data_IF_037849116606
#
_entry.id   IF_037849116606
#
_cell.length_a   1.000
_cell.length_b   1.000
_cell.length_c   1.000
_cell.angle_alpha   90.00
_cell.angle_beta   90.00
_cell.angle_gamma   90.00
#
_symmetry.space_group_name_H-M   'P 1'
#
loop_
_entity.id
_entity.type
_entity.pdbx_description
1 polymer ?
#
# COMPACT_ATOMS: atom_id res chain seq x y z
N UNK A 1 -23.35 11.03 -15.56
CA UNK A 1 -21.63 11.07 -15.85
C UNK A 1 -21.23 12.03 -17.02
N UNK A 2 -21.53 12.08 -17.83
CA UNK A 2 -21.08 12.78 -19.15
C UNK A 2 -21.51 14.39 -19.32
N UNK A 3 -22.16 14.39 -18.64
CA UNK A 3 -23.09 16.19 -17.87
C UNK A 3 -21.92 16.73 -17.08
N UNK A 4 -21.17 16.21 -16.66
CA UNK A 4 -20.25 16.96 -15.36
C UNK A 4 -19.08 17.56 -16.10
N UNK A 5 -18.82 18.74 -15.20
CA UNK A 5 -17.26 19.28 -16.18
C UNK A 5 -16.40 18.48 -15.84
N UNK A 6 -15.86 19.15 -16.22
CA UNK A 6 -14.06 18.16 -16.67
C UNK A 6 -13.63 18.06 -15.09
N UNK A 7 -13.62 18.94 -14.53
CA UNK A 7 -12.75 19.45 -13.48
C UNK A 7 -13.47 18.53 -11.95
N UNK A 8 -14.82 18.58 -12.30
CA UNK A 8 -15.36 18.09 -11.13
C UNK A 8 -15.29 16.13 -11.56
N UNK A 9 -15.16 15.78 -12.51
CA UNK A 9 -14.88 14.69 -13.02
C UNK A 9 -13.62 14.08 -12.35
N UNK A 10 -12.76 14.98 -12.21
CA UNK A 10 -11.66 14.49 -11.70
C UNK A 10 -11.34 14.73 -10.21
N UNK A 11 -12.03 15.20 -9.56
CA UNK A 11 -12.32 15.33 -8.14
C UNK A 11 -12.70 14.04 -7.89
N UNK A 12 -14.18 13.66 -8.57
CA UNK A 12 -15.12 12.24 -8.36
C UNK A 12 -14.11 10.93 -8.87
N UNK A 13 -13.10 11.15 -9.30
CA UNK A 13 -11.94 9.81 -9.61
C UNK A 13 -11.80 9.16 -8.10
N UNK A 14 -11.47 7.81 -8.31
CA UNK A 14 -11.27 7.27 -6.65
C UNK A 14 -10.07 7.44 -6.25
N UNK A 15 -8.88 8.01 -6.87
CA UNK A 15 -7.78 8.45 -6.37
C UNK A 15 -7.71 9.48 -5.83
N UNK A 16 -8.98 10.40 -6.11
CA UNK A 16 -8.46 11.58 -5.26
C UNK A 16 -9.43 11.18 -3.44
N UNK A 17 -10.38 10.53 -3.90
CA UNK A 17 -10.90 10.14 -2.50
C UNK A 17 -9.63 9.51 -1.93
N UNK A 18 -9.43 8.43 -2.50
CA UNK A 18 -8.04 7.58 -2.05
C UNK A 18 -7.44 8.54 -1.05
N UNK A 19 -6.18 9.34 -1.54
CA UNK A 19 -5.30 10.16 -1.35
C UNK A 19 -5.83 11.03 -0.39
N UNK A 20 -6.85 11.78 -0.16
CA UNK A 20 -7.83 12.60 -0.09
C UNK A 20 -7.88 11.93 1.92
N UNK A 21 -8.54 10.64 1.67
CA UNK A 21 -8.74 9.81 2.99
C UNK A 21 -7.27 9.83 3.95
N UNK A 22 -6.59 8.82 3.20
CA UNK A 22 -5.13 8.72 3.54
C UNK A 22 -4.36 9.94 4.29
N UNK A 23 -4.68 11.02 3.71
CA UNK A 23 -4.32 12.45 4.17
C UNK A 23 -4.76 13.18 5.00
N UNK A 24 -6.11 13.01 5.52
CA UNK A 24 -6.84 13.06 6.63
C UNK A 24 -6.37 11.81 7.63
N UNK A 25 -6.10 10.72 6.88
CA UNK A 25 -5.16 10.17 8.53
C UNK A 25 -4.15 10.76 8.75
N UNK A 26 -3.33 11.09 7.96
CA UNK A 26 -1.71 11.64 8.18
C UNK A 26 -1.71 12.59 9.00
N UNK A 27 -2.49 13.66 8.92
CA UNK A 27 -3.01 14.87 9.51
C UNK A 27 -3.78 14.75 11.05
N UNK A 28 -4.62 13.43 10.87
CA UNK A 28 -4.86 13.20 12.15
C UNK A 28 -3.66 12.85 13.17
N UNK A 29 -3.27 11.51 12.74
CA UNK A 29 -1.56 10.86 13.38
C UNK A 29 -0.64 12.55 13.85
N UNK A 30 -0.67 12.97 12.90
CA UNK A 30 0.50 14.41 13.15
C UNK A 30 0.18 15.47 14.07
N UNK A 31 -1.51 15.68 14.02
CA UNK A 31 -1.44 16.17 15.58
C UNK A 31 -1.86 15.68 16.73
N UNK A 32 -2.14 14.19 16.99
CA UNK A 32 -2.12 14.10 18.21
C UNK A 32 -0.52 13.36 18.50
N UNK A 33 0.32 13.35 17.66
CA UNK A 33 1.67 12.89 17.69
C UNK A 33 1.96 14.24 18.24
N UNK A 34 1.78 15.49 17.35
CA UNK A 34 1.97 16.99 18.03
C UNK A 34 1.38 17.32 19.52
N UNK A 35 0.07 16.56 19.98
CA UNK A 35 -0.47 16.90 21.15
C UNK A 35 0.49 15.99 22.21
N UNK A 36 0.54 14.88 21.99
CA UNK A 36 2.14 14.48 22.78
C UNK A 36 2.83 14.83 23.05
N UNK A 37 3.50 15.46 21.99
CA UNK A 37 4.97 16.00 22.13
C UNK A 37 4.29 17.30 22.82
N UNK A 38 3.60 17.67 22.85
CA UNK A 38 3.50 19.17 24.05
C UNK A 38 2.59 19.02 24.84
N UNK A 39 2.04 18.13 25.31
CA UNK A 39 1.91 17.03 26.67
C UNK A 39 3.04 16.64 27.54
N UNK A 40 4.01 16.67 26.85
CA UNK A 40 5.31 15.72 27.47
C UNK A 40 6.91 16.80 26.85
N UNK A 41 6.74 18.24 27.18
CA UNK A 41 7.75 18.72 26.29
C UNK A 41 9.14 18.49 27.38
N UNK A 42 9.42 17.93 28.41
CA UNK A 42 10.56 16.84 28.64
C UNK A 42 10.22 15.66 28.65
N UNK A 43 10.22 15.04 27.24
CA UNK A 43 10.64 14.27 27.08
C UNK A 43 12.45 14.11 26.78
N UNK A 44 13.17 13.99 28.19
CA UNK A 44 14.30 14.49 28.03
C UNK A 44 15.38 13.49 27.41
N UNK A 45 15.84 13.30 26.65
CA UNK A 45 16.67 11.91 25.75
C UNK A 45 17.00 11.06 26.58
N UNK A 46 17.34 11.55 27.86
CA UNK A 46 18.10 10.53 28.75
C UNK A 46 16.98 10.22 29.57
N UNK A 47 15.83 10.52 30.10
CA UNK A 47 14.98 10.46 31.14
C UNK A 47 13.36 10.55 30.53
N UNK A 48 13.07 9.41 29.70
CA UNK A 48 11.94 9.19 29.62
C UNK A 48 11.10 8.91 30.57
N UNK A 49 10.21 10.25 30.71
CA UNK A 49 8.88 9.75 32.02
C UNK A 49 7.83 8.64 31.34
N UNK A 50 8.37 7.37 31.64
CA UNK A 50 7.49 6.58 31.60
C UNK A 50 6.62 6.58 32.94
N UNK A 51 5.39 5.83 32.70
CA UNK A 51 4.39 5.91 33.55
C UNK A 51 4.56 5.13 34.84
N UNK A 52 4.50 5.42 35.94
CA UNK A 52 4.83 4.94 36.83
C UNK A 52 4.54 3.12 37.17
N UNK A 53 3.17 3.19 36.52
CA UNK A 53 2.44 1.72 36.70
C UNK A 53 3.91 0.64 35.63
N UNK A 54 4.54 0.85 35.20
CA UNK A 54 5.24 0.04 33.56
C UNK A 54 6.30 -0.89 34.85
N UNK A 55 6.46 -2.13 34.70
CA UNK A 55 7.35 -3.12 35.41
C UNK A 55 8.71 -2.41 35.25
N UNK A 56 9.70 -2.84 36.07
CA UNK A 56 11.04 -2.38 35.64
C UNK A 56 11.85 -2.93 33.95
N UNK A 57 11.22 -4.04 33.83
CA UNK A 57 11.64 -4.81 33.41
C UNK A 57 11.26 -4.50 31.75
N UNK A 58 10.27 -3.61 31.52
CA UNK A 58 9.65 -2.50 30.52
C UNK A 58 10.35 -1.38 29.99
N UNK A 59 10.93 -0.96 31.12
CA UNK A 59 11.42 0.50 31.07
C UNK A 59 12.65 0.85 30.27
N UNK A 60 12.80 -0.36 29.68
CA UNK A 60 14.31 -0.40 28.79
C UNK A 60 14.08 -0.51 27.62
N UNK A 61 13.99 1.11 27.48
CA UNK A 61 13.72 0.92 25.41
C UNK A 61 15.33 2.11 25.39
N UNK A 62 15.55 0.90 24.51
CA UNK A 62 16.85 2.18 23.72
C UNK A 62 16.86 3.22 23.02
N UNK A 63 17.47 3.97 23.37
CA UNK A 63 17.41 5.42 22.93
C UNK A 63 17.54 5.96 21.33
N UNK A 64 18.03 5.09 20.33
CA UNK A 64 18.57 4.79 19.03
C UNK A 64 16.81 4.79 18.40
N UNK A 65 15.96 3.42 19.20
CA UNK A 65 14.58 3.49 18.44
C UNK A 65 13.92 5.23 18.99
N UNK A 66 14.29 5.48 20.13
CA UNK A 66 13.32 6.82 20.66
C UNK A 66 13.56 7.64 19.15
N UNK A 67 14.89 7.90 18.82
CA UNK A 67 15.33 8.95 17.51
C UNK A 67 14.47 8.17 16.11
N UNK A 68 14.51 6.95 15.98
CA UNK A 68 13.95 6.48 14.75
C UNK A 68 12.43 6.78 15.01
N UNK A 69 11.96 6.83 16.17
CA UNK A 69 10.53 6.79 15.99
C UNK A 69 9.94 7.88 15.93
N UNK A 70 10.59 9.20 16.58
CA UNK A 70 10.45 10.19 16.53
C UNK A 70 10.37 10.78 14.71
N UNK A 71 11.65 10.34 13.78
CA UNK A 71 11.72 10.34 12.50
C UNK A 71 10.36 9.74 11.95
N UNK A 72 9.38 8.96 12.30
CA UNK A 72 8.52 8.34 11.37
C UNK A 72 7.21 9.26 11.18
N UNK A 73 6.93 10.44 11.80
CA UNK A 73 5.95 11.58 11.01
C UNK A 73 6.28 11.64 9.33
N UNK A 74 7.71 12.15 9.85
CA UNK A 74 8.49 12.73 8.48
C UNK A 74 8.75 11.94 7.41
N UNK A 75 9.27 10.22 8.02
CA UNK A 75 8.94 9.20 6.85
C UNK A 75 7.73 9.01 6.20
N UNK A 76 6.39 9.12 6.76
CA UNK A 76 4.93 8.86 6.26
C UNK A 76 4.79 9.78 5.69
N UNK A 77 4.63 11.28 6.14
CA UNK A 77 4.89 12.69 4.98
C UNK A 77 5.45 12.12 3.72
N UNK A 78 6.98 11.78 4.39
CA UNK A 78 7.59 11.89 2.19
C UNK A 78 6.86 11.01 1.51
N UNK A 79 6.47 9.82 2.15
CA UNK A 79 5.74 8.34 1.14
C UNK A 79 4.69 8.57 0.91
N UNK A 80 3.81 9.50 2.08
CA UNK A 80 2.29 9.90 1.28
C UNK A 80 2.85 10.92 -0.35
N UNK A 81 3.78 11.91 -0.18
CA UNK A 81 4.08 13.07 -1.24
C UNK A 81 4.69 12.33 -2.16
N UNK A 82 5.45 11.82 -2.28
CA UNK A 82 5.89 10.72 -2.92
C UNK A 82 4.84 10.08 -3.61
N UNK A 83 4.03 8.68 -3.28
CA UNK A 83 3.06 8.43 -3.86
C UNK A 83 2.15 9.39 -4.22
N UNK A 84 1.66 10.17 -3.73
CA UNK A 84 0.28 11.67 -4.45
C UNK A 84 1.26 12.36 -5.77
N UNK A 85 2.64 12.68 -5.82
CA UNK A 85 3.07 12.83 -6.73
C UNK A 85 3.06 11.90 -8.16
N UNK A 86 3.77 10.34 -7.78
CA UNK A 86 3.79 9.57 -9.10
C UNK A 86 2.10 9.52 -9.71
N UNK A 87 1.04 9.35 -8.41
CA UNK A 87 -0.17 9.14 -9.15
C UNK A 87 -0.81 10.40 -9.69
N UNK A 88 -0.25 11.52 -9.32
CA UNK A 88 -0.47 13.13 -10.08
C UNK A 88 -0.13 13.12 -11.74
N UNK A 89 1.39 12.69 -11.22
CA UNK A 89 1.94 12.61 -12.62
C UNK A 89 1.46 11.41 -13.67
N UNK A 90 1.30 10.26 -13.23
CA UNK A 90 0.45 9.17 -13.98
C UNK A 90 -0.94 9.61 -14.37
N UNK A 91 -1.50 10.24 -13.60
CA UNK A 91 -2.88 10.46 -13.96
C UNK A 91 -2.97 11.93 -15.38
N UNK A 92 -1.77 13.00 -14.90
CA UNK A 92 -1.42 13.96 -16.29
C UNK A 92 -1.41 13.06 -17.25
N UNK A 93 -0.54 11.99 -17.44
CA UNK A 93 -0.03 11.62 -18.79
C UNK A 93 -0.99 10.70 -19.14
N UNK A 94 -2.02 10.34 -18.39
CA UNK A 94 -3.00 9.62 -19.07
C UNK A 94 -4.00 10.74 -19.25
N UNK A 95 -4.24 11.69 -19.14
CA UNK A 95 -4.98 12.68 -19.81
C UNK A 95 -4.01 13.62 -21.03
N UNK A 96 -3.17 13.58 -20.87
CA UNK A 96 -2.29 13.53 -22.26
C UNK A 96 -2.31 12.99 -22.92
N UNK A 97 -1.84 11.53 -23.50
CA UNK A 97 -2.12 10.69 -24.25
C UNK A 97 -3.03 10.00 -24.18
N UNK A 98 -3.65 9.36 -23.57
CA UNK A 98 -5.12 8.86 -23.75
C UNK A 98 -6.17 9.18 -24.20
N UNK A 99 -6.07 10.36 -24.66
CA UNK A 99 -7.56 10.45 -25.55
C UNK A 99 -9.23 10.71 -25.01
N UNK A 100 -8.95 9.97 -23.76
CA UNK A 100 -10.24 9.56 -23.66
C UNK A 100 -10.58 9.20 -21.63
N UNK A 101 -11.48 8.74 -21.16
CA UNK A 101 -11.61 8.61 -19.55
C UNK A 101 -10.73 7.45 -18.74
N UNK A 102 -10.68 7.82 -17.81
CA UNK A 102 -10.11 6.95 -17.10
C UNK A 102 -10.85 5.20 -16.76
N UNK A 103 -12.05 5.96 -16.52
CA UNK A 103 -12.51 4.59 -16.66
C UNK A 103 -12.31 3.73 -17.79
N UNK A 104 -12.47 4.42 -18.83
CA UNK A 104 -12.12 2.79 -19.78
C UNK A 104 -10.73 2.35 -20.02
N UNK A 105 -10.01 1.98 -18.94
CA UNK A 105 -8.94 1.16 -18.84
C UNK A 105 -8.96 0.78 -17.46
N UNK A 106 -9.60 -0.25 -17.12
CA UNK A 106 -9.16 -0.83 -15.70
C UNK A 106 -7.57 -0.96 -15.15
N UNK A 107 -6.46 -1.17 -15.98
CA UNK A 107 -5.15 -1.44 -15.75
C UNK A 107 -4.82 0.14 -15.25
N UNK A 108 -5.30 1.30 -15.67
CA UNK A 108 -4.86 2.05 -14.85
C UNK A 108 -5.33 2.60 -13.19
N UNK A 109 -6.52 1.85 -12.91
CA UNK A 109 -7.09 2.52 -11.55
C UNK A 109 -6.35 1.36 -10.71
N UNK A 110 -5.64 0.06 -11.53
CA UNK A 110 -4.72 -0.86 -10.42
C UNK A 110 -3.77 -0.36 -10.28
N UNK A 111 -3.02 -0.42 -11.66
CA UNK A 111 -1.53 0.87 -11.24
C UNK A 111 -1.61 1.38 -10.05
N UNK A 112 -2.98 2.53 -9.42
CA UNK A 112 -2.68 3.83 -9.08
C UNK A 112 -2.78 2.78 -7.21
N UNK A 113 -3.61 1.84 -7.54
CA UNK A 113 -3.73 0.70 -6.14
C UNK A 113 -2.32 0.33 -5.58
N UNK A 114 -1.94 -0.12 -6.49
CA UNK A 114 -0.36 -0.27 -6.49
C UNK A 114 0.74 0.56 -6.15
N UNK A 115 0.50 1.76 -6.58
CA UNK A 115 1.67 3.44 -6.26
C UNK A 115 1.18 4.04 -5.07
N UNK A 116 -0.27 3.38 -4.55
CA UNK A 116 -0.30 3.75 -3.02
C UNK A 116 -0.20 3.17 -1.76
N UNK A 117 0.30 1.56 -2.12
CA UNK A 117 0.77 0.94 -1.54
C UNK A 117 1.93 1.18 -0.38
N UNK A 118 2.93 2.28 -0.67
CA UNK A 118 3.62 2.70 0.77
C UNK A 118 3.25 3.94 1.13
N UNK A 119 2.88 4.35 0.74
CA UNK A 119 1.98 5.41 1.60
C UNK A 119 0.94 4.83 2.97
N UNK A 120 0.01 4.21 2.39
CA UNK A 120 -0.87 3.09 3.37
C UNK A 120 0.06 2.63 4.44
N UNK A 121 1.16 1.79 3.74
CA UNK A 121 1.79 0.98 5.01
C UNK A 121 2.69 1.81 5.93
N UNK A 122 3.33 3.10 5.10
CA UNK A 122 3.74 3.96 5.95
C UNK A 122 3.11 4.41 7.21
N UNK A 123 1.58 4.96 6.80
CA UNK A 123 0.67 5.41 7.35
C UNK A 123 0.30 4.38 8.56
N UNK A 124 -0.03 3.14 8.35
CA UNK A 124 -0.09 2.35 9.17
C UNK A 124 0.67 1.95 10.20
N UNK A 125 2.16 2.11 9.81
CA UNK A 125 3.47 2.12 10.78
C UNK A 125 3.28 3.01 11.62
N UNK A 126 3.18 4.50 11.00
CA UNK A 126 3.04 5.53 11.82
C UNK A 126 2.06 5.64 12.73
N UNK A 127 1.04 5.36 12.64
CA UNK A 127 -0.04 5.01 13.66
C UNK A 127 0.28 4.08 14.54
N UNK A 128 0.80 3.03 14.48
CA UNK A 128 1.39 2.39 15.18
C UNK A 128 2.26 2.60 16.51
N UNK A 129 3.39 3.34 15.65
CA UNK A 129 4.25 3.97 16.84
C UNK A 129 3.19 5.16 17.71
N UNK A 130 2.68 6.05 17.32
CA UNK A 130 1.79 6.77 17.94
C UNK A 130 1.45 5.95 19.01
N UNK A 131 0.56 5.17 18.59
CA UNK A 131 0.04 4.12 20.07
C UNK A 131 0.75 3.51 20.99
N UNK A 132 2.11 3.18 20.21
CA UNK A 132 3.02 2.64 21.77
C UNK A 132 3.43 3.91 21.97
N UNK A 133 3.80 5.49 21.40
CA UNK A 133 4.01 6.49 22.32
C UNK A 133 2.92 7.04 23.37
N UNK A 134 1.90 7.10 23.23
CA UNK A 134 0.70 7.19 24.14
C UNK A 134 0.54 5.85 25.01
N UNK A 135 1.13 4.60 24.97
CA UNK A 135 1.28 3.83 25.99
C UNK A 135 2.53 3.98 27.23
N UNK A 136 3.64 4.74 26.44
CA UNK A 136 4.64 4.92 27.32
C UNK A 136 4.16 5.88 27.97
N UNK A 137 3.55 6.50 27.35
CA UNK A 137 3.70 7.92 28.51
C UNK A 137 2.35 8.49 29.01
N UNK A 138 1.37 7.43 28.84
CA UNK A 138 -0.22 7.08 29.67
C UNK A 138 -0.48 8.38 29.21
N UNK A 139 -0.42 9.11 28.02
CA UNK A 139 -1.22 10.24 27.41
C UNK A 139 -2.53 9.35 26.90
N UNK A 140 -3.50 10.02 27.12
CA UNK A 140 -4.53 9.76 26.31
C UNK A 140 -5.00 11.06 25.65
N UNK A 141 -4.93 11.33 23.91
CA UNK A 141 -5.21 12.31 23.48
C UNK A 141 -6.93 12.66 23.25
N UNK A 142 -7.71 11.37 23.48
CA UNK A 142 -9.21 11.32 23.51
C UNK A 142 -9.77 11.41 24.64
N UNK A 143 -9.09 11.24 25.71
CA UNK A 143 -8.94 11.34 26.82
C UNK A 143 -10.47 10.41 27.97
N UNK A 144 -11.24 9.47 26.66
CA UNK A 144 -12.13 8.54 26.79
C UNK A 144 -12.16 7.36 26.77
N UNK A 145 -11.38 7.23 25.97
CA UNK A 145 -11.62 5.41 25.19
C UNK A 145 -10.16 4.60 25.40
N UNK A 146 -9.12 5.02 26.23
CA UNK A 146 -8.40 3.79 26.84
C UNK A 146 -8.54 3.65 28.22
N UNK A 147 -8.30 2.07 28.36
CA UNK A 147 -8.51 1.23 29.91
C UNK A 147 -7.67 2.60 30.83
N UNK A 148 -8.26 2.50 31.73
CA UNK A 148 -7.66 3.15 33.03
C UNK A 148 -7.40 2.08 34.08
N UNK A 149 -7.37 0.79 33.29
CA UNK A 149 -6.92 -0.47 33.86
C UNK A 149 -5.09 -0.45 34.75
N UNK A 150 -4.54 -1.37 35.22
CA UNK A 150 -3.56 -1.84 35.24
C UNK A 150 -2.52 -1.79 33.99
N UNK A 151 -1.08 -1.85 34.00
CA UNK A 151 -0.16 -1.72 32.95
C UNK A 151 -0.18 -2.93 31.64
N UNK A 152 -0.44 -4.19 32.40
CA UNK A 152 -1.55 -5.02 31.62
C UNK A 152 -2.50 -4.92 30.49
N UNK A 153 -3.92 -4.33 31.02
CA UNK A 153 -4.57 -4.31 29.93
C UNK A 153 -4.39 -2.59 29.26
N UNK A 154 -3.64 -2.24 29.71
CA UNK A 154 -3.26 -1.25 28.98
C UNK A 154 -2.54 -1.64 27.67
N UNK A 155 -1.61 -2.17 27.94
CA UNK A 155 -0.35 -3.11 27.22
C UNK A 155 -1.15 -4.09 25.75
N UNK A 156 -2.12 -4.58 26.55
CA UNK A 156 -3.03 -5.68 25.99
C UNK A 156 -4.09 -4.92 25.04
N UNK A 157 -4.22 -3.78 25.45
CA UNK A 157 -5.16 -3.19 24.48
C UNK A 157 -4.77 -2.44 23.41
N UNK A 158 -3.11 -1.79 23.33
CA UNK A 158 -2.15 -0.90 22.08
C UNK A 158 -2.25 -2.35 21.68
N UNK A 159 -1.28 -3.83 22.22
CA UNK A 159 -1.13 -4.36 21.20
C UNK A 159 -2.40 -5.02 20.33
N UNK A 160 -3.19 -5.10 20.51
CA UNK A 160 -4.15 -5.24 19.71
C UNK A 160 -4.35 -4.49 18.91
N UNK A 161 -4.43 -3.08 19.03
CA UNK A 161 -4.69 -1.85 18.32
C UNK A 161 -3.00 -1.49 17.41
N UNK A 162 -1.98 -2.42 17.43
CA UNK A 162 -1.17 -2.29 16.66
C UNK A 162 -1.45 -3.87 15.32
N UNK A 163 -2.08 -4.95 16.10
CA UNK A 163 -2.07 -5.71 15.75
C UNK A 163 -3.30 -5.37 14.36
N UNK A 164 -3.82 -5.33 14.80
CA UNK A 164 -5.27 -4.37 13.53
C UNK A 164 -4.55 -3.58 12.68
N UNK A 165 -3.98 -2.80 12.61
CA UNK A 165 -3.14 -1.28 12.27
C UNK A 165 -1.92 -2.58 10.91
N UNK A 166 -1.08 -3.38 11.63
CA UNK A 166 -0.24 -3.93 10.58
C UNK A 166 -1.35 -5.05 9.90
N UNK A 167 -2.68 -5.98 10.40
CA UNK A 167 -3.52 -6.41 9.54
C UNK A 167 -4.00 -5.84 8.29
N UNK A 168 -4.45 -4.40 8.88
CA UNK A 168 -4.55 -3.75 7.81
C UNK A 168 -3.56 -3.52 6.61
N UNK A 169 -2.40 -2.93 6.77
CA UNK A 169 -1.26 -2.90 6.41
C UNK A 169 -1.12 -4.21 5.12
N UNK A 170 -0.91 -5.56 5.88
CA UNK A 170 -0.62 -6.83 5.53
C UNK A 170 -1.87 -7.54 4.34
N UNK A 171 -2.65 -7.17 4.21
CA UNK A 171 -3.99 -7.43 3.92
C UNK A 171 -3.86 -6.50 2.75
N UNK A 172 -3.58 -5.07 2.47
CA UNK A 172 -3.30 -4.11 1.35
C UNK A 172 -1.80 -4.47 0.64
N UNK A 173 -1.10 -5.03 1.04
CA UNK A 173 0.26 -5.64 0.70
C UNK A 173 0.11 -6.77 0.09
N UNK A 174 -1.07 -7.67 0.35
CA UNK A 174 -1.55 -8.88 -0.57
C UNK A 174 -2.10 -8.49 -1.88
N UNK A 175 -3.40 -7.65 -1.71
CA UNK A 175 -3.91 -6.92 -2.50
C UNK A 175 -3.28 -6.64 -3.94
N UNK A 176 -2.09 -5.56 -3.39
CA UNK A 176 -1.60 -4.48 -4.00
C UNK A 176 -0.54 -5.64 -5.03
N UNK A 177 0.02 -6.87 -4.40
CA UNK A 177 0.71 -7.71 -5.01
C UNK A 177 0.30 -8.54 -6.16
N UNK A 178 -1.01 -9.10 -5.68
CA UNK A 178 -1.94 -9.79 -6.54
C UNK A 178 -2.02 -9.17 -7.57
N UNK A 179 -2.72 -7.72 -7.57
CA UNK A 179 -2.63 -6.47 -8.89
C UNK A 179 -1.56 -6.39 -9.57
N UNK A 180 -0.22 -6.39 -8.87
CA UNK A 180 0.79 -6.35 -9.77
C UNK A 180 0.94 -7.32 -10.19
N UNK A 181 0.90 -8.94 -10.18
CA UNK A 181 1.01 -10.18 -10.95
C UNK A 181 -0.19 -9.99 -12.02
N UNK A 182 -1.22 -9.30 -11.88
CA UNK A 182 -2.13 -9.22 -12.74
C UNK A 182 -1.66 -7.91 -14.17
N UNK A 183 -1.22 -7.20 -13.82
CA UNK A 183 -0.67 -6.13 -14.69
C UNK A 183 0.60 -6.99 -15.28
N UNK A 184 1.45 -7.58 -14.14
CA UNK A 184 2.36 -8.18 -15.48
C UNK A 184 2.14 -9.43 -16.10
N UNK A 185 1.37 -10.07 -16.54
CA UNK A 185 0.89 -10.54 -17.15
C UNK A 185 -0.38 -10.47 -18.10
N UNK A 186 -1.32 -9.50 -18.47
CA UNK A 186 -1.70 -8.87 -19.29
C UNK A 186 -0.78 -8.38 -19.77
N UNK A 187 0.51 -7.83 -19.65
CA UNK A 187 1.22 -7.36 -20.06
C UNK A 187 2.46 -7.78 -20.63
N UNK A 188 2.31 -9.04 -20.53
CA UNK A 188 3.34 -10.45 -20.93
C UNK A 188 2.78 -11.32 -22.33
N UNK A 189 1.65 -11.04 -21.73
CA UNK A 189 0.28 -11.55 -23.20
C UNK A 189 0.42 -10.71 -24.44
N UNK A 190 0.11 -9.25 -24.06
CA UNK A 190 0.11 -8.19 -24.94
C UNK A 190 1.79 -8.61 -26.01
N UNK A 191 2.86 -8.68 -25.38
CA UNK A 191 4.10 -8.23 -25.61
C UNK A 191 4.28 -10.14 -26.53
N UNK A 192 3.68 -11.25 -26.13
CA UNK A 192 3.80 -12.51 -27.09
C UNK A 192 3.15 -12.68 -28.14
N UNK A 193 1.94 -11.51 -28.24
CA UNK A 193 1.03 -11.25 -29.29
C UNK A 193 1.94 -10.33 -30.60
N UNK A 194 2.26 -9.72 -29.72
CA UNK A 194 3.02 -8.65 -30.76
C UNK A 194 4.50 -9.65 -31.19
N UNK A 195 5.09 -10.49 -30.79
CA UNK A 195 5.96 -11.68 -31.21
C UNK A 195 5.54 -12.86 -32.49
N UNK A 196 4.50 -13.24 -32.34
CA UNK A 196 3.83 -14.27 -32.95
C UNK A 196 2.98 -13.57 -34.09
N UNK A 197 3.21 -11.98 -34.17
CA UNK A 197 2.43 -11.48 -35.78
C UNK A 197 0.86 -12.24 -35.44
N UNK A 198 0.30 -12.93 -34.54
CA UNK A 198 -1.11 -13.03 -34.36
C UNK A 198 -1.91 -11.55 -34.02
N UNK A 199 -2.39 -11.13 -35.57
CA UNK A 199 -3.05 -9.57 -35.35
C UNK A 199 -4.48 -10.29 -35.18
N UNK A 200 -4.64 -10.97 -34.25
CA UNK A 200 -6.21 -11.51 -33.90
C UNK A 200 -7.06 -9.93 -33.86
N UNK A 201 -8.11 -9.77 -34.50
CA UNK A 201 -9.34 -8.37 -34.31
C UNK A 201 -9.60 -7.95 -33.01
N UNK A 202 -9.28 -7.00 -32.18
CA UNK A 202 -9.24 -6.12 -31.63
C UNK A 202 -11.10 -6.49 -30.32
N UNK A 203 -11.63 -7.01 -31.36
CA UNK A 203 -13.05 -6.82 -30.39
C UNK A 203 -13.23 -8.16 -29.67
N UNK A 204 -12.74 -9.32 -29.81
CA UNK A 204 -13.03 -10.74 -29.53
C UNK A 204 -12.25 -10.34 -27.67
N UNK A 205 -11.54 -9.55 -27.36
CA UNK A 205 -10.46 -9.19 -26.43
C UNK A 205 -11.45 -8.81 -25.10
N UNK A 206 -12.89 -8.01 -25.25
CA UNK A 206 -13.20 -7.27 -23.95
C UNK A 206 -13.88 -8.48 -23.47
N UNK A 207 -14.43 -9.51 -23.93
CA UNK A 207 -15.53 -10.29 -23.44
C UNK A 207 -15.15 -11.11 -22.65
N UNK A 208 -13.51 -11.72 -22.40
CA UNK A 208 -12.98 -12.70 -21.99
C UNK A 208 -12.74 -12.15 -20.49
N UNK A 209 -12.00 -10.69 -20.27
CA UNK A 209 -11.35 -10.13 -19.27
C UNK A 209 -12.67 -9.70 -18.35
N UNK A 210 -13.48 -9.04 -19.22
CA UNK A 210 -15.08 -8.50 -18.16
C UNK A 210 -16.01 -10.13 -17.66
N UNK A 211 -15.97 -10.87 -18.37
CA UNK A 211 -16.30 -11.97 -18.18
C UNK A 211 -15.32 -12.79 -16.74
N UNK A 212 -14.46 -12.45 -16.25
CA UNK A 212 -13.44 -13.11 -15.31
C UNK A 212 -13.58 -11.52 -13.82
N UNK A 213 -13.99 -10.71 -14.30
CA UNK A 213 -14.02 -9.66 -13.36
C UNK A 213 -15.49 -9.51 -13.19
N UNK A 214 -16.79 -9.68 -13.56
CA UNK A 214 -18.10 -9.70 -12.95
C UNK A 214 -18.40 -10.82 -12.19
N UNK A 215 -17.30 -12.20 -12.52
CA UNK A 215 -18.38 -13.40 -11.67
C UNK A 215 -17.51 -13.46 -10.40
N UNK A 216 -16.85 -12.13 -10.11
CA UNK A 216 -15.46 -11.70 -9.08
C UNK A 216 -16.40 -11.25 -7.68
N UNK A 217 -17.66 -11.26 -7.95
CA UNK A 217 -18.16 -10.10 -6.63
C UNK A 217 -19.28 -10.60 -5.68
N UNK A 218 -19.07 -11.81 -4.84
CA UNK A 218 -19.88 -11.89 -4.08
C UNK A 218 -19.19 -13.30 -2.91
N UNK A 219 -18.83 -14.18 -3.69
CA UNK A 219 -18.48 -15.68 -3.18
C UNK A 219 -17.39 -16.30 -3.62
N UNK A 220 -16.71 -15.78 -4.61
CA UNK A 220 -15.58 -16.77 -5.73
C UNK A 220 -14.18 -16.30 -5.49
N UNK A 221 -13.81 -15.12 -4.66
CA UNK A 221 -12.75 -14.19 -4.75
C UNK A 221 -11.92 -15.63 -4.24
N UNK A 222 -12.06 -16.08 -2.93
CA UNK A 222 -11.38 -16.87 -2.21
C UNK A 222 -11.83 -18.99 -2.99
N UNK A 223 -12.33 -18.87 -3.81
CA UNK A 223 -12.35 -20.04 -4.38
C UNK A 223 -11.92 -19.49 -6.08
N UNK A 224 -11.81 -18.30 -6.38
CA UNK A 224 -10.62 -18.40 -7.29
C UNK A 224 -8.90 -18.18 -6.87
N UNK A 225 -9.11 -17.88 -5.79
CA UNK A 225 -7.53 -17.98 -5.19
C UNK A 225 -6.92 -19.07 -4.79
N UNK A 226 -8.30 -20.43 -4.38
CA UNK A 226 -8.29 -21.57 -4.62
C UNK A 226 -7.35 -22.13 -5.96
N UNK A 227 -8.49 -21.87 -6.48
CA UNK A 227 -8.22 -22.74 -8.25
C UNK A 227 -6.96 -21.86 -9.08
N UNK A 228 -6.62 -20.80 -8.50
CA UNK A 228 -5.75 -20.21 -9.21
C UNK A 228 -4.65 -20.76 -8.26
N UNK A 229 -4.50 -20.87 -7.29
CA UNK A 229 -3.28 -21.84 -6.39
C UNK A 229 -3.33 -23.21 -7.02
N UNK A 230 -4.59 -23.70 -7.03
CA UNK A 230 -4.53 -25.08 -7.82
C UNK A 230 -3.98 -24.92 -9.01
N UNK A 231 -4.37 -24.67 -10.14
CA UNK A 231 -4.04 -23.82 -11.90
C UNK A 231 -2.40 -24.13 -11.61
N UNK A 232 -2.21 -23.31 -10.62
CA UNK A 232 -0.55 -22.69 -10.57
C UNK A 232 -0.12 -24.40 -9.72
N UNK A 233 -0.66 -24.98 -9.27
CA UNK A 233 0.44 -26.24 -8.98
C UNK A 233 0.10 -27.09 -9.71
N UNK A 234 -1.23 -27.47 -10.35
CA UNK A 234 -1.43 -28.46 -11.40
C UNK A 234 -0.38 -28.07 -12.94
N UNK A 235 -0.01 -27.20 -13.12
CA UNK A 235 0.70 -26.31 -14.21
C UNK A 235 2.41 -26.89 -14.01
N UNK A 236 2.58 -26.93 -12.75
CA UNK A 236 4.07 -27.37 -12.17
C UNK A 236 4.46 -28.91 -12.69
N UNK A 237 2.94 -29.95 -12.82
CA UNK A 237 2.81 -31.47 -13.13
C UNK A 237 2.91 -31.99 -14.26
N UNK A 238 2.46 -30.82 -15.62
CA UNK A 238 2.49 -31.83 -16.53
C UNK A 238 3.15 -30.83 -18.23
N UNK A 239 4.22 -29.98 -18.16
CA UNK A 239 4.37 -29.27 -19.33
C UNK A 239 5.82 -29.60 -19.19
N UNK A 240 6.16 -30.30 -20.05
CA UNK A 240 7.80 -30.24 -20.65
C UNK A 240 7.53 -29.32 -21.80
N UNK A 241 6.47 -28.44 -21.85
CA UNK A 241 6.58 -27.24 -23.10
C UNK A 241 8.36 -26.65 -22.45
N UNK A 242 8.93 -26.63 -24.08
CA UNK A 242 10.26 -26.37 -23.76
C UNK A 242 10.05 -25.02 -24.41
N UNK A 243 10.19 -24.09 -23.25
CA UNK A 243 11.01 -22.61 -23.39
C UNK A 243 11.89 -22.74 -24.65
N UNK A 244 11.50 -21.87 -25.67
CA UNK A 244 12.11 -21.42 -26.49
C UNK A 244 13.52 -20.62 -25.86
N UNK A 245 14.77 -20.96 -26.09
CA UNK A 245 15.71 -20.09 -25.86
C UNK A 245 15.35 -18.44 -25.28
N UNK A 246 14.81 -18.18 -26.41
CA UNK A 246 14.69 -16.74 -27.01
C UNK A 246 13.04 -16.02 -25.72
N UNK A 247 12.42 -16.96 -25.40
CA UNK A 247 11.12 -16.48 -24.90
C UNK A 247 11.84 -16.13 -23.21
N UNK A 248 12.44 -17.09 -23.02
CA UNK A 248 13.49 -16.89 -21.18
C UNK A 248 14.28 -15.41 -21.65
N UNK A 249 14.96 -15.64 -22.51
CA UNK A 249 15.74 -13.81 -22.23
C UNK A 249 14.63 -12.83 -22.38
N UNK A 250 13.85 -12.65 -23.18
CA UNK A 250 12.94 -11.34 -23.23
C UNK A 250 12.19 -11.22 -21.80
N UNK A 251 11.83 -12.56 -20.67
CA UNK A 251 11.27 -12.68 -19.89
C UNK A 251 12.15 -12.15 -18.22
N UNK A 252 13.57 -12.62 -18.70
CA UNK A 252 14.71 -11.65 -17.94
C UNK A 252 14.82 -10.22 -17.53
N UNK A 253 15.04 -10.08 -19.23
CA UNK A 253 15.65 -8.31 -19.61
C UNK A 253 13.79 -7.86 -18.90
N UNK A 254 12.88 -8.17 -19.30
CA UNK A 254 11.70 -6.86 -19.21
C UNK A 254 11.91 -7.17 -17.14
N UNK A 255 11.89 -8.55 -16.57
CA UNK A 255 11.82 -8.51 -15.08
C UNK A 255 13.25 -7.92 -14.27
N UNK A 256 14.28 -7.49 -15.02
CA UNK A 256 15.45 -6.95 -15.06
C UNK A 256 15.41 -5.62 -14.89
N UNK A 257 15.02 -5.15 -16.13
CA UNK A 257 14.34 -3.46 -16.22
C UNK A 257 13.71 -2.88 -15.11
N UNK A 258 12.47 -3.58 -15.09
CA UNK A 258 11.46 -3.57 -14.00
C UNK A 258 12.35 -3.43 -12.50
N UNK A 259 12.94 -4.35 -12.31
CA UNK A 259 13.47 -5.02 -10.84
C UNK A 259 14.30 -3.88 -10.83
N UNK A 260 15.26 -3.33 -11.15
CA UNK A 260 16.81 -2.72 -11.91
C UNK A 260 16.29 -1.04 -11.55
N UNK A 261 15.15 -0.42 -12.46
CA UNK A 261 14.47 0.32 -12.01
C UNK A 261 13.72 0.97 -11.41
N UNK A 262 12.53 -0.22 -10.09
CA UNK A 262 12.09 -0.50 -9.13
C UNK A 262 12.75 -0.16 -7.75
N UNK A 263 14.44 -1.03 -7.72
CA UNK A 263 14.91 -1.02 -6.73
C UNK A 263 15.21 0.04 -6.71
N UNK A 264 16.45 0.16 -7.85
CA UNK A 264 17.09 2.01 -7.85
C UNK A 264 16.13 3.08 -7.21
N UNK A 265 14.77 3.30 -8.05
CA UNK A 265 13.76 4.06 -7.50
C UNK A 265 13.66 4.06 -5.75
N UNK A 266 13.61 2.63 -5.17
CA UNK A 266 13.06 2.59 -3.80
C UNK A 266 14.31 2.84 -2.82
N UNK A 267 15.50 2.18 -3.31
CA UNK A 267 16.78 3.03 -2.35
C UNK A 267 17.29 4.08 -2.76
N UNK A 268 17.19 4.93 -3.52
CA UNK A 268 17.16 6.27 -3.56
C UNK A 268 15.83 7.20 -3.14
N UNK A 269 14.50 6.58 -2.84
CA UNK A 269 13.91 6.84 -1.90
C UNK A 269 14.23 6.69 -0.52
N UNK A 270 14.89 5.52 -0.42
CA UNK A 270 15.13 5.26 1.43
C UNK A 270 16.24 6.54 1.51
N UNK A 271 17.20 6.60 1.04
CA UNK A 271 18.58 7.26 1.36
C UNK A 271 18.09 8.99 1.04
N UNK A 272 17.32 9.35 0.37
CA UNK A 272 17.23 10.86 0.32
C UNK A 272 15.71 11.30 1.13
#
# INVERSE_FOLDING_TARGET
>A
WRNLPSRFRSIAQYYFFLYASLGCVLISEIIEMGQLLAAHPLIHPSTFAVTADMPEEDRHCPSWLRWLSLGTPLAAALSFSIGAYHTARHARAIRKFGGGFLSDSMQRDRTVQVIAFPAIFSLMSFGAVVELWCLLTGFDPHGKRRPTGNWSEKRGYVVERYTALFAVAALYEAYALLIFVWLSLDELEANMRITTGDEAPPEARRSSSLALSEDAEGTDVERQLSQAASAVAFQSSDSSVGWQPQQQTTVVQVLRSLTMQGVLWFVLTCFL
#
